data_IF_182917371197
#
_entry.id   IF_182917371197
#
_cell.length_a   1.000
_cell.length_b   1.000
_cell.length_c   1.000
_cell.angle_alpha   90.00
_cell.angle_beta   90.00
_cell.angle_gamma   90.00
#
_symmetry.space_group_name_H-M   'P 1'
#
loop_
_entity.id
_entity.type
_entity.pdbx_description
1 polymer ?
#
# COMPACT_ATOMS: atom_id res chain seq x y z
N UNK A 1 5.50 0.48 -19.09
CA UNK A 1 3.77 1.21 -19.05
C UNK A 1 3.70 0.68 -20.80
N UNK A 2 4.39 1.58 -21.24
CA UNK A 2 4.32 2.00 -22.92
C UNK A 2 4.37 0.27 -23.47
N UNK A 3 5.32 -0.40 -23.45
CA UNK A 3 5.17 -2.00 -23.88
C UNK A 3 4.20 -2.88 -23.23
N UNK A 4 3.87 -2.41 -21.89
CA UNK A 4 2.51 -3.21 -21.36
C UNK A 4 0.87 -3.09 -21.82
N UNK A 5 1.23 -1.48 -22.65
CA UNK A 5 -0.18 -1.02 -22.97
C UNK A 5 0.17 -1.91 -24.44
N UNK A 6 1.13 -1.85 -25.29
CA UNK A 6 1.18 -2.21 -26.44
C UNK A 6 0.31 -3.68 -26.52
N UNK A 7 1.89 -5.01 -25.80
CA UNK A 7 1.29 -6.48 -25.52
C UNK A 7 0.19 -6.54 -25.17
N UNK A 8 -0.97 -5.49 -23.88
CA UNK A 8 -2.66 -5.45 -23.91
C UNK A 8 -3.19 -5.41 -25.30
N UNK A 9 -2.83 -4.56 -26.22
CA UNK A 9 -3.47 -4.52 -27.44
C UNK A 9 -3.37 -5.31 -28.48
N UNK A 10 -2.19 -6.34 -28.47
CA UNK A 10 -1.98 -7.38 -29.23
C UNK A 10 -2.94 -8.34 -29.20
N UNK A 11 -3.64 -8.10 -27.69
CA UNK A 11 -4.86 -9.61 -27.27
C UNK A 11 -5.83 -9.45 -28.29
N UNK A 12 -6.31 -10.16 -28.88
CA UNK A 12 -7.23 -10.78 -29.19
C UNK A 12 -9.38 -10.63 -28.78
N UNK A 13 -9.44 -10.57 -27.84
CA UNK A 13 -10.30 -10.74 -26.75
C UNK A 13 -10.37 -9.65 -25.42
N UNK A 14 -11.29 -9.03 -25.16
CA UNK A 14 -11.41 -8.62 -24.01
C UNK A 14 -11.23 -9.27 -22.44
N UNK A 15 -12.13 -11.15 -22.87
CA UNK A 15 -11.31 -11.86 -21.47
C UNK A 15 -9.88 -11.81 -21.31
N UNK A 16 -8.79 -11.81 -23.10
CA UNK A 16 -7.44 -12.49 -22.82
C UNK A 16 -6.54 -11.31 -22.20
N UNK A 17 -7.16 -9.78 -23.11
CA UNK A 17 -6.63 -8.89 -22.61
C UNK A 17 -6.75 -8.61 -20.56
N UNK A 18 -7.77 -8.64 -20.62
CA UNK A 18 -8.19 -8.88 -18.51
C UNK A 18 -7.21 -10.33 -18.24
N UNK A 19 -7.14 -11.20 -18.44
CA UNK A 19 -6.18 -12.10 -17.62
C UNK A 19 -4.84 -11.95 -18.12
N UNK A 20 -3.94 -11.59 -19.39
CA UNK A 20 -3.10 -10.64 -19.28
C UNK A 20 -2.47 -9.78 -18.46
N UNK A 21 -3.54 -8.79 -18.15
CA UNK A 21 -3.46 -7.57 -17.42
C UNK A 21 -3.25 -8.12 -16.10
N UNK A 22 -3.80 -8.75 -16.02
CA UNK A 22 -3.82 -9.14 -13.88
C UNK A 22 -2.61 -10.32 -13.91
N UNK A 23 -2.08 -11.50 -14.73
CA UNK A 23 -1.07 -11.54 -14.71
C UNK A 23 0.44 -10.38 -15.06
N UNK A 24 0.24 -9.69 -15.71
CA UNK A 24 1.37 -8.57 -15.52
C UNK A 24 1.27 -7.71 -14.48
N UNK A 25 0.12 -7.49 -13.78
CA UNK A 25 -0.09 -6.68 -12.32
C UNK A 25 0.61 -7.83 -11.36
N UNK A 26 0.45 -8.98 -11.27
CA UNK A 26 0.59 -9.97 -10.60
C UNK A 26 2.90 -10.17 -10.17
N UNK A 27 2.76 -10.01 -11.64
CA UNK A 27 4.11 -10.10 -11.88
C UNK A 27 5.06 -8.71 -11.39
N UNK A 28 4.11 -7.99 -11.86
CA UNK A 28 4.41 -6.50 -11.14
C UNK A 28 5.14 -6.39 -10.11
N UNK A 29 3.42 -6.69 -9.01
CA UNK A 29 3.78 -6.66 -7.64
C UNK A 29 4.79 -7.33 -7.12
N UNK A 30 4.96 -8.65 -7.60
CA UNK A 30 5.89 -9.75 -6.71
C UNK A 30 7.54 -9.19 -7.25
N UNK A 31 7.78 -9.42 -8.77
CA UNK A 31 9.23 -8.72 -9.09
C UNK A 31 9.53 -7.51 -8.87
N UNK A 32 8.46 -6.51 -8.96
CA UNK A 32 9.10 -5.50 -8.85
C UNK A 32 8.00 -3.95 -8.09
N UNK A 33 7.98 -4.49 -6.80
CA UNK A 33 7.17 -4.10 -5.89
C UNK A 33 7.13 -2.04 -5.53
N UNK A 34 8.17 -1.94 -6.18
CA UNK A 34 8.41 -0.24 -6.46
C UNK A 34 7.91 0.18 -7.23
N UNK A 35 7.91 -0.01 -8.30
CA UNK A 35 6.97 0.10 -9.41
C UNK A 35 5.48 0.08 -9.38
N UNK A 36 5.17 -1.46 -8.80
CA UNK A 36 3.55 -1.64 -8.86
C UNK A 36 3.47 -0.50 -7.53
N UNK A 37 3.71 -0.03 -5.98
CA UNK A 37 3.70 0.27 -5.62
C UNK A 37 3.43 2.07 -6.01
N UNK A 38 4.37 2.36 -6.78
CA UNK A 38 3.99 3.56 -7.23
C UNK A 38 2.63 3.84 -8.43
N UNK A 39 3.00 2.65 -9.27
CA UNK A 39 1.81 3.15 -10.33
C UNK A 39 0.46 2.55 -9.46
N UNK A 40 0.13 1.78 -8.22
CA UNK A 40 -1.22 1.71 -7.47
C UNK A 40 -1.28 3.20 -6.70
N UNK A 41 -0.32 3.67 -6.72
CA UNK A 41 -0.21 5.14 -5.75
C UNK A 41 -1.06 6.32 -6.89
N UNK A 42 -0.58 6.34 -8.00
CA UNK A 42 -0.69 6.87 -9.09
C UNK A 42 -2.32 6.86 -9.32
N UNK A 43 -2.58 5.33 -9.69
CA UNK A 43 -3.72 4.96 -9.85
C UNK A 43 -5.15 5.74 -8.79
N UNK A 44 -4.13 5.71 -8.03
CA UNK A 44 -5.93 5.98 -6.38
C UNK A 44 -5.84 7.34 -6.23
N UNK A 45 -4.48 7.74 -6.40
CA UNK A 45 -4.89 9.45 -6.87
C UNK A 45 -5.56 10.19 -8.12
N UNK A 46 -5.63 9.17 -9.04
CA UNK A 46 -6.58 9.54 -10.10
C UNK A 46 -8.05 9.52 -9.74
N UNK A 47 -8.13 8.13 -9.41
CA UNK A 47 -9.18 7.45 -8.55
C UNK A 47 -10.16 8.46 -7.90
N UNK A 48 -8.47 8.98 -6.71
CA UNK A 48 -9.68 10.01 -6.09
C UNK A 48 -10.18 11.24 -6.22
N UNK A 49 -9.34 11.79 -7.35
CA UNK A 49 -9.68 12.98 -8.25
C UNK A 49 -11.11 13.44 -8.88
N UNK A 50 -11.06 11.67 -10.00
CA UNK A 50 -12.00 11.65 -10.85
C UNK A 50 -13.80 11.40 -9.72
N UNK A 51 -13.29 11.45 -8.18
CA UNK A 51 -14.64 11.43 -7.66
C UNK A 51 -14.58 12.71 -6.43
N UNK A 52 -14.25 13.77 -6.79
CA UNK A 52 -13.47 14.67 -6.42
C UNK A 52 -14.77 15.83 -6.74
N UNK A 53 -16.23 16.19 -6.48
CA UNK A 53 -17.12 16.92 -7.10
C UNK A 53 -16.11 18.51 -7.76
N UNK A 54 -15.26 19.33 -6.50
CA UNK A 54 -14.86 20.04 -6.39
C UNK A 54 -13.46 20.51 -7.72
N UNK A 55 -13.24 19.00 -7.80
CA UNK A 55 -12.13 18.90 -9.22
C UNK A 55 -13.23 18.58 -10.44
N UNK A 56 -13.99 18.60 -10.73
CA UNK A 56 -14.80 17.69 -11.68
C UNK A 56 -15.49 19.22 -12.20
N UNK A 57 -15.97 19.88 -11.36
CA UNK A 57 -16.86 21.11 -11.43
C UNK A 57 -15.96 22.22 -12.70
N UNK A 58 -15.07 21.88 -12.95
CA UNK A 58 -14.22 22.96 -14.23
C UNK A 58 -13.42 22.57 -15.22
N UNK A 59 -14.03 21.17 -15.96
CA UNK A 59 -13.48 20.79 -17.03
C UNK A 59 -13.63 21.39 -18.64
N UNK A 60 -14.93 21.58 -18.39
CA UNK A 60 -15.41 22.11 -19.62
C UNK A 60 -15.40 23.67 -20.38
N UNK A 61 -14.73 24.75 -19.01
CA UNK A 61 -14.74 26.16 -19.38
C UNK A 61 -14.17 26.30 -20.76
N UNK A 62 -13.48 25.37 -20.93
CA UNK A 62 -12.91 25.96 -22.84
C UNK A 62 -12.79 24.39 -23.26
N UNK A 63 -13.35 23.90 -23.81
CA UNK A 63 -13.55 22.50 -25.00
C UNK A 63 -12.39 22.17 -26.13
N UNK A 64 -11.42 21.83 -25.73
CA UNK A 64 -10.73 21.34 -26.04
C UNK A 64 -10.31 19.53 -26.66
N UNK A 65 -9.77 19.07 -27.64
CA UNK A 65 -9.43 17.73 -27.80
C UNK A 65 -9.07 16.93 -26.51
N UNK A 66 -8.34 18.07 -25.69
CA UNK A 66 -7.69 17.11 -24.48
C UNK A 66 -8.54 17.29 -23.40
N UNK A 67 -9.67 18.03 -23.06
CA UNK A 67 -10.82 17.83 -22.06
C UNK A 67 -11.35 16.80 -22.21
N UNK A 68 -11.99 16.88 -23.72
CA UNK A 68 -12.60 15.07 -23.63
C UNK A 68 -11.90 13.97 -23.10
N UNK A 69 -10.68 13.98 -23.37
CA UNK A 69 -9.68 12.78 -23.08
C UNK A 69 -9.91 12.82 -21.30
N UNK A 70 -9.79 13.72 -20.67
CA UNK A 70 -9.47 13.78 -19.38
C UNK A 70 -11.17 13.15 -18.92
N UNK A 71 -12.04 13.60 -19.78
CA UNK A 71 -13.50 13.16 -19.29
C UNK A 71 -13.67 11.71 -19.71
N UNK A 72 -13.15 11.15 -20.33
CA UNK A 72 -13.35 9.56 -21.00
C UNK A 72 -12.68 8.98 -19.87
N UNK A 73 -10.94 9.52 -19.67
CA UNK A 73 -10.57 8.55 -18.50
C UNK A 73 -10.73 8.60 -17.36
N UNK A 74 -11.69 10.26 -16.94
CA UNK A 74 -11.83 9.77 -15.32
C UNK A 74 -13.30 9.28 -14.76
N UNK A 75 -14.43 9.28 -16.31
CA UNK A 75 -15.55 8.31 -15.76
C UNK A 75 -15.25 6.85 -15.95
N UNK A 76 -13.83 6.39 -16.75
CA UNK A 76 -13.57 4.82 -16.27
C UNK A 76 -13.36 4.98 -14.51
N UNK A 77 -13.12 5.64 -13.68
CA UNK A 77 -12.49 5.34 -12.35
C UNK A 77 -13.86 6.22 -11.19
N UNK A 78 -15.23 6.41 -12.19
CA UNK A 78 -15.80 6.88 -11.33
C UNK A 78 -16.78 5.63 -10.37
N UNK A 79 -16.69 6.12 -8.78
CA UNK A 79 -17.29 4.87 -8.10
C UNK A 79 -19.06 4.96 -8.79
N UNK A 80 -19.43 4.06 -7.86
CA UNK A 80 -21.20 3.46 -8.04
C UNK A 80 -21.50 4.45 -7.13
N UNK A 81 -21.37 4.68 -5.84
CA UNK A 81 -21.91 5.15 -4.97
C UNK A 81 -21.97 6.64 -4.53
N UNK A 82 -20.70 7.08 -5.64
CA UNK A 82 -20.50 8.69 -5.93
C UNK A 82 -21.69 9.31 -6.75
N UNK A 83 -22.46 9.40 -5.59
CA UNK A 83 -23.74 10.58 -6.73
C UNK A 83 -23.28 11.78 -6.90
N UNK A 84 -22.83 12.25 -6.08
CA UNK A 84 -22.49 14.04 -6.50
C UNK A 84 -21.33 13.99 -7.18
N UNK A 85 -20.45 13.30 -7.47
CA UNK A 85 -19.62 13.20 -8.74
C UNK A 85 -20.26 13.05 -9.77
N UNK A 86 -21.46 11.65 -9.72
CA UNK A 86 -21.76 11.98 -11.10
C UNK A 86 -23.50 12.77 -11.45
N UNK A 87 -23.39 13.81 -10.42
CA UNK A 87 -24.24 15.12 -10.93
C UNK A 87 -23.19 15.31 -11.77
N UNK A 88 -21.78 16.11 -11.33
CA UNK A 88 -20.98 17.17 -11.94
C UNK A 88 -20.29 15.97 -13.02
N UNK A 89 -20.58 14.84 -13.64
CA UNK A 89 -20.22 14.43 -14.51
C UNK A 89 -21.50 14.91 -15.52
N UNK A 90 -23.00 14.28 -15.29
CA UNK A 90 -23.77 14.47 -15.85
C UNK A 90 -23.88 15.90 -16.58
N UNK A 91 -23.77 16.84 -15.79
CA UNK A 91 -23.48 18.25 -16.43
C UNK A 91 -22.57 19.01 -17.56
N UNK A 92 -21.79 18.11 -17.01
CA UNK A 92 -20.08 18.50 -17.76
C UNK A 92 -20.69 17.52 -19.02
N UNK A 93 -21.18 16.57 -19.20
CA UNK A 93 -21.33 15.45 -20.32
C UNK A 93 -22.84 16.14 -21.36
N UNK A 94 -23.32 16.86 -20.47
CA UNK A 94 -24.56 17.20 -21.20
C UNK A 94 -24.28 18.34 -22.08
N UNK A 95 -23.31 19.35 -21.64
CA UNK A 95 -22.95 20.46 -22.33
C UNK A 95 -21.81 20.16 -23.33
N UNK A 96 -20.79 18.90 -22.86
CA UNK A 96 -20.36 18.17 -24.20
C UNK A 96 -20.83 18.10 -25.75
N UNK A 97 -21.99 16.63 -25.31
CA UNK A 97 -22.59 15.96 -26.28
C UNK A 97 -23.31 17.87 -27.29
N UNK A 98 -23.91 18.43 -25.93
CA UNK A 98 -24.53 19.80 -26.98
C UNK A 98 -23.76 20.17 -28.19
N UNK A 99 -22.55 20.50 -27.19
CA UNK A 99 -21.40 21.14 -28.20
C UNK A 99 -21.70 20.56 -29.29
N UNK A 100 -21.10 19.28 -29.21
CA UNK A 100 -21.15 18.27 -30.40
C UNK A 100 -21.84 18.40 -31.20
N UNK A 101 -23.67 18.56 -30.90
CA UNK A 101 -24.45 17.80 -31.74
C UNK A 101 -24.71 19.51 -32.34
N UNK A 102 -24.61 20.67 -32.01
CA UNK A 102 -24.74 22.21 -32.58
C UNK A 102 -23.49 22.18 -33.47
N UNK A 103 -22.46 22.25 -33.06
CA UNK A 103 -21.07 22.06 -34.18
C UNK A 103 -20.73 21.06 -34.55
N UNK A 104 -20.88 20.14 -34.68
CA UNK A 104 -20.39 18.82 -35.62
C UNK A 104 -19.24 18.41 -34.94
N UNK A 105 -18.73 19.21 -34.16
CA UNK A 105 -16.87 18.78 -33.78
C UNK A 105 -16.82 17.96 -32.88
N UNK A 106 -15.66 17.09 -32.81
CA UNK A 106 -15.10 16.01 -32.00
C UNK A 106 -16.02 14.77 -31.96
N UNK A 107 -16.98 14.73 -32.99
CA UNK A 107 -17.74 13.61 -33.31
C UNK A 107 -17.60 11.99 -32.57
N UNK A 108 -16.27 11.93 -33.23
CA UNK A 108 -15.33 10.06 -32.70
C UNK A 108 -15.12 10.32 -31.31
N UNK A 109 -14.86 10.98 -30.84
CA UNK A 109 -14.50 11.20 -29.36
C UNK A 109 -15.72 11.02 -28.35
N UNK A 110 -16.71 11.90 -28.91
CA UNK A 110 -17.51 11.79 -27.93
C UNK A 110 -18.76 10.42 -28.14
N UNK A 111 -18.79 10.16 -29.67
CA UNK A 111 -19.19 8.68 -29.47
C UNK A 111 -18.62 7.08 -28.64
N UNK A 112 -17.15 7.34 -28.42
CA UNK A 112 -16.43 6.56 -27.52
C UNK A 112 -16.50 7.00 -26.24
N UNK A 113 -17.24 8.36 -25.80
CA UNK A 113 -17.92 8.46 -24.37
C UNK A 113 -18.78 7.75 -23.98
N UNK A 114 -19.64 7.94 -25.20
CA UNK A 114 -21.36 7.11 -25.25
C UNK A 114 -21.36 5.84 -25.11
N UNK A 115 -20.60 5.21 -26.20
CA UNK A 115 -20.19 4.14 -26.34
C UNK A 115 -19.83 3.53 -24.13
N UNK A 116 -18.59 3.71 -23.64
CA UNK A 116 -18.61 3.94 -22.32
C UNK A 116 -19.25 3.99 -21.78
N UNK A 117 -20.70 4.79 -21.41
CA UNK A 117 -21.17 5.24 -21.04
C UNK A 117 -22.25 3.93 -21.01
N UNK A 118 -22.73 3.81 -21.94
CA UNK A 118 -23.73 2.22 -22.33
C UNK A 118 -23.52 1.22 -22.26
N UNK A 119 -22.05 0.94 -22.26
CA UNK A 119 -21.49 -0.38 -21.39
C UNK A 119 -21.00 -0.82 -20.39
N UNK A 120 -20.96 0.73 -19.68
CA UNK A 120 -20.23 0.21 -17.90
C UNK A 120 -21.51 0.44 -16.73
N UNK A 121 -21.79 -0.80 -16.34
CA UNK A 121 -23.16 -0.99 -15.32
C UNK A 121 -22.96 0.31 -14.09
N UNK A 122 -21.77 0.28 -14.13
CA UNK A 122 -21.60 1.67 -13.22
C UNK A 122 -21.96 3.58 -13.55
N UNK A 123 -22.40 3.53 -14.73
CA UNK A 123 -22.87 4.67 -15.20
C UNK A 123 -24.35 4.95 -15.47
N UNK A 124 -24.90 3.62 -15.13
CA UNK A 124 -26.13 3.49 -15.84
C UNK A 124 -27.47 4.79 -15.52
N UNK A 125 -27.02 5.33 -13.74
CA UNK A 125 -27.18 6.71 -14.02
C UNK A 125 -27.34 7.68 -15.43
N UNK A 126 -26.01 8.20 -15.62
CA UNK A 126 -25.87 9.27 -16.25
C UNK A 126 -26.48 8.22 -17.45
N UNK A 127 -26.30 7.09 -17.84
CA UNK A 127 -26.92 6.44 -19.26
C UNK A 127 -28.70 6.83 -19.34
N UNK A 128 -29.11 6.83 -18.30
CA UNK A 128 -30.75 7.25 -18.53
C UNK A 128 -30.92 8.45 -18.53
N UNK A 129 -30.03 9.39 -17.40
CA UNK A 129 -30.78 11.19 -17.58
C UNK A 129 -29.71 11.60 -19.10
N UNK A 130 -28.94 10.98 -20.43
CA UNK A 130 -28.25 11.51 -21.01
C UNK A 130 -28.58 10.43 -22.28
N UNK A 131 -29.78 9.62 -22.29
CA UNK A 131 -29.77 8.82 -23.42
C UNK A 131 -30.35 9.75 -24.51
N UNK A 132 -31.17 10.12 -24.69
CA UNK A 132 -31.54 11.39 -26.02
C UNK A 132 -30.53 11.90 -26.94
N UNK A 133 -29.69 12.43 -25.79
CA UNK A 133 -28.11 13.10 -26.13
C UNK A 133 -27.37 12.20 -26.78
N UNK A 134 -27.34 11.15 -26.34
CA UNK A 134 -26.28 9.75 -26.88
C UNK A 134 -26.77 9.37 -28.16
N UNK A 135 -28.24 9.41 -28.25
CA UNK A 135 -28.82 8.75 -29.61
C UNK A 135 -28.56 9.51 -30.50
N UNK A 136 -28.57 11.07 -30.46
CA UNK A 136 -28.47 11.89 -31.50
C UNK A 136 -27.24 12.34 -31.94
N UNK A 137 -26.10 12.06 -30.75
CA UNK A 137 -24.70 12.03 -31.66
C UNK A 137 -23.87 10.61 -32.28
N UNK A 138 -24.83 9.30 -31.61
CA UNK A 138 -24.80 8.75 -32.69
C UNK A 138 -25.53 8.07 -34.18
N UNK A 139 -26.77 8.98 -33.91
CA UNK A 139 -27.14 9.60 -35.50
C UNK A 139 -26.08 10.56 -36.37
N UNK A 140 -25.45 11.60 -35.78
CA UNK A 140 -24.56 11.66 -36.17
C UNK A 140 -23.44 11.40 -36.88
N UNK A 141 -23.11 10.50 -36.38
CA UNK A 141 -21.75 9.62 -36.86
C UNK A 141 -22.69 8.40 -37.92
N UNK A 142 -23.45 8.46 -38.09
CA UNK A 142 -24.29 7.73 -38.89
C UNK A 142 -24.57 8.49 -39.91
N UNK A 143 -24.36 9.92 -40.13
CA UNK A 143 -24.67 10.47 -40.89
C UNK A 143 -23.28 10.93 -41.78
N UNK A 144 -22.58 10.93 -41.23
CA UNK A 144 -21.12 11.48 -41.61
C UNK A 144 -20.73 10.21 -42.57
N UNK A 145 -20.85 9.29 -41.81
CA UNK A 145 -19.88 7.78 -42.77
C UNK A 145 -20.40 7.50 -44.11
N UNK A 146 -21.71 8.47 -44.70
CA UNK A 146 -22.24 8.46 -46.19
C UNK A 146 -21.58 9.32 -46.76
N UNK A 147 -20.47 10.10 -46.60
CA UNK A 147 -19.68 10.69 -47.48
C UNK A 147 -18.20 9.56 -48.48
N UNK A 148 -17.92 9.48 -49.32
CA UNK A 148 -17.27 8.85 -49.91
C UNK A 148 -15.53 9.40 -49.98
N UNK A 149 -15.04 8.46 -49.71
CA UNK A 149 -13.06 8.70 -50.25
C UNK A 149 -12.88 10.02 -48.82
N UNK A 150 -11.53 9.47 -48.59
CA UNK A 150 -9.87 8.72 -48.53
C UNK A 150 -9.48 7.97 -47.60
N UNK A 151 -8.70 6.28 -48.37
CA UNK A 151 -8.03 6.23 -47.05
C UNK A 151 -7.38 6.72 -46.12
N UNK A 152 -7.67 6.62 -44.86
CA UNK A 152 -6.70 6.44 -43.77
C UNK A 152 -6.49 5.38 -43.14
N UNK A 153 -6.34 4.52 -42.80
CA UNK A 153 -6.31 3.33 -41.43
C UNK A 153 -5.15 3.64 -40.83
N UNK A 154 -5.08 4.82 -40.75
CA UNK A 154 -3.72 5.21 -39.28
C UNK A 154 -4.34 4.93 -37.65
N UNK A 155 -3.75 3.75 -37.21
CA UNK A 155 -4.09 3.97 -35.53
C UNK A 155 -3.71 5.15 -35.08
N UNK A 156 -4.80 6.43 -34.95
CA UNK A 156 -4.38 7.58 -34.08
C UNK A 156 -3.97 8.24 -32.93
N UNK A 157 -3.58 6.98 -31.91
CA UNK A 157 -2.94 6.89 -30.59
C UNK A 157 -1.70 6.63 -30.17
N UNK A 158 -0.28 6.76 -31.35
CA UNK A 158 0.73 6.71 -30.91
C UNK A 158 1.22 8.47 -30.07
N UNK A 159 0.49 9.31 -30.53
CA UNK A 159 1.30 10.79 -29.97
C UNK A 159 1.17 11.28 -29.14
N UNK A 160 -0.54 10.91 -27.90
CA UNK A 160 -0.63 11.91 -27.17
C UNK A 160 0.11 11.46 -25.49
N UNK A 161 0.74 9.88 -25.67
CA UNK A 161 1.90 9.91 -25.16
C UNK A 161 3.18 10.39 -24.73
N UNK A 162 3.22 11.91 -25.29
CA UNK A 162 4.10 12.75 -25.06
C UNK A 162 4.17 13.29 -23.47
N UNK A 163 5.26 12.98 -22.82
CA UNK A 163 5.46 13.35 -21.65
C UNK A 163 5.60 15.01 -21.45
N UNK A 164 4.64 15.58 -20.29
CA UNK A 164 5.43 17.18 -20.41
C UNK A 164 6.48 17.11 -20.18
N UNK A 165 7.21 18.42 -21.26
CA UNK A 165 9.10 18.46 -21.46
C UNK A 165 9.67 18.57 -19.91
N UNK A 166 9.09 18.10 -18.64
CA UNK A 166 10.06 18.42 -17.44
C UNK A 166 9.62 16.60 -17.40
N UNK A 167 10.57 16.37 -17.73
CA UNK A 167 10.72 14.22 -17.11
C UNK A 167 10.73 14.52 -15.56
N UNK A 168 9.68 14.11 -14.56
CA UNK A 168 9.57 13.97 -13.44
C UNK A 168 10.81 13.01 -12.44
N UNK A 169 11.56 11.94 -13.69
CA UNK A 169 12.55 11.40 -13.36
C UNK A 169 14.36 11.95 -13.57
N UNK A 170 14.39 12.93 -13.89
CA UNK A 170 15.59 13.81 -14.38
C UNK A 170 16.24 13.28 -12.92
N UNK A 171 16.27 14.09 -11.84
CA UNK A 171 16.39 14.18 -10.35
C UNK A 171 17.46 12.86 -9.94
N UNK A 172 17.14 11.65 -10.80
CA UNK A 172 17.32 10.08 -10.17
C UNK A 172 18.63 9.58 -10.95
N UNK A 173 19.38 10.14 -11.68
CA UNK A 173 20.47 9.66 -12.64
C UNK A 173 21.40 9.53 -11.39
N UNK A 174 21.60 8.10 -10.80
CA UNK A 174 22.55 7.35 -10.69
C UNK A 174 23.10 6.29 -11.60
N UNK A 175 24.41 7.11 -11.94
CA UNK A 175 25.22 6.34 -13.21
C UNK A 175 24.91 4.81 -12.70
N UNK A 176 24.74 3.64 -13.15
CA UNK A 176 25.34 2.61 -13.50
C UNK A 176 26.52 1.89 -13.90
N UNK A 177 27.04 1.44 -13.19
CA UNK A 177 28.62 0.55 -13.72
C UNK A 177 28.36 -0.58 -14.82
N UNK A 178 28.64 -0.24 -16.05
CA UNK A 178 28.58 -1.24 -16.83
C UNK A 178 27.76 -2.76 -16.84
N UNK A 179 26.78 -2.23 -17.07
CA UNK A 179 25.96 -3.98 -17.46
C UNK A 179 25.23 -4.13 -18.94
N UNK A 180 25.82 -4.98 -19.31
CA UNK A 180 25.65 -5.17 -21.16
C UNK A 180 24.01 -5.41 -21.56
N UNK A 181 23.54 -4.74 -22.68
CA UNK A 181 22.42 -4.99 -23.22
C UNK A 181 22.12 -6.46 -23.20
N UNK A 182 21.31 -6.97 -22.41
CA UNK A 182 20.98 -8.53 -22.64
C UNK A 182 19.13 -8.21 -22.82
N UNK A 183 18.20 -8.69 -23.97
CA UNK A 183 16.84 -8.70 -23.95
C UNK A 183 16.46 -10.05 -22.61
N UNK A 184 15.98 -9.69 -21.76
CA UNK A 184 15.48 -10.55 -20.75
C UNK A 184 14.24 -11.71 -20.94
N UNK A 185 13.50 -11.63 -21.85
CA UNK A 185 12.29 -12.68 -22.32
C UNK A 185 12.55 -13.87 -22.26
N UNK A 186 13.25 -14.27 -23.01
CA UNK A 186 13.46 -16.10 -24.06
C UNK A 186 13.89 -17.05 -22.66
N UNK A 187 14.47 -16.75 -21.53
CA UNK A 187 14.94 -17.46 -20.67
C UNK A 187 14.47 -18.40 -19.60
N UNK A 188 12.89 -18.20 -19.15
CA UNK A 188 12.30 -17.91 -17.91
C UNK A 188 11.66 -19.72 -17.96
N UNK A 189 12.62 -20.35 -18.49
CA UNK A 189 11.68 -22.10 -18.50
C UNK A 189 12.87 -23.01 -18.26
N UNK A 190 13.36 -23.12 -16.74
CA UNK A 190 13.73 -24.31 -16.20
C UNK A 190 14.21 -24.26 -14.73
N UNK A 191 13.57 -25.04 -14.27
CA UNK A 191 13.99 -25.14 -12.55
C UNK A 191 15.20 -25.94 -12.46
N UNK A 192 15.49 -25.71 -11.70
CA UNK A 192 16.97 -26.72 -10.79
C UNK A 192 17.17 -27.06 -9.47
N UNK A 193 17.43 -28.35 -9.25
CA UNK A 193 17.15 -28.68 -7.54
C UNK A 193 18.22 -28.39 -7.01
N UNK A 194 18.55 -28.09 -5.57
CA UNK A 194 18.95 -28.36 -4.57
C UNK A 194 18.93 -28.84 -3.78
N UNK A 195 19.62 -29.56 -2.77
CA UNK A 195 19.16 -30.70 -1.53
C UNK A 195 19.50 -29.50 0.09
N UNK A 196 18.63 -30.18 0.66
CA UNK A 196 19.65 -29.86 2.31
C UNK A 196 20.83 -30.71 2.77
N UNK A 197 20.77 -30.01 3.91
CA UNK A 197 21.61 -30.90 5.08
C UNK A 197 22.29 -30.34 6.49
N UNK A 198 22.14 -30.65 7.77
CA UNK A 198 21.42 -29.71 9.04
C UNK A 198 22.32 -29.60 9.63
N UNK A 199 22.32 -29.44 10.74
CA UNK A 199 22.59 -28.78 12.06
C UNK A 199 21.97 -27.99 13.02
N UNK A 200 21.58 -28.48 14.07
CA UNK A 200 21.00 -27.52 14.88
C UNK A 200 22.31 -27.63 16.57
N UNK A 201 22.43 -26.47 17.49
CA UNK A 201 22.44 -26.41 18.65
C UNK A 201 21.62 -26.50 19.49
N UNK A 202 21.49 -26.88 20.34
CA UNK A 202 20.13 -27.11 21.37
C UNK A 202 20.71 -26.20 22.69
N UNK A 203 19.76 -25.23 23.33
CA UNK A 203 20.29 -24.68 24.94
C UNK A 203 19.07 -24.46 25.14
N UNK A 204 19.41 -24.55 26.81
CA UNK A 204 18.61 -24.93 28.05
C UNK A 204 17.68 -24.00 28.30
N UNK A 205 16.58 -24.42 29.12
CA UNK A 205 14.99 -23.65 29.71
C UNK A 205 15.39 -23.32 30.80
N UNK A 206 16.50 -22.75 31.42
CA UNK A 206 16.44 -22.24 32.74
C UNK A 206 16.96 -20.71 33.25
N UNK A 207 16.93 -19.60 32.28
CA UNK A 207 17.39 -18.70 32.42
C UNK A 207 17.03 -17.01 32.42
N UNK A 208 15.91 -17.30 32.58
CA UNK A 208 14.82 -16.04 32.26
C UNK A 208 14.08 -16.44 33.57
N UNK A 209 14.43 -15.36 35.27
CA UNK A 209 13.77 -14.86 35.58
C UNK A 209 13.86 -13.22 35.45
N UNK A 210 12.87 -12.21 36.02
CA UNK A 210 12.51 -10.96 35.81
C UNK A 210 13.40 -9.73 36.01
N UNK A 211 15.13 -10.64 36.46
CA UNK A 211 16.38 -9.31 37.19
C UNK A 211 17.03 -8.95 36.26
N UNK A 212 16.55 -9.50 34.69
CA UNK A 212 17.81 -9.09 33.32
C UNK A 212 17.68 -7.69 32.97
N UNK A 213 16.18 -6.90 33.38
CA UNK A 213 16.00 -5.22 32.94
C UNK A 213 16.57 -4.45 33.89
N UNK A 214 17.01 -4.94 35.08
CA UNK A 214 17.57 -4.40 36.15
C UNK A 214 18.58 -4.10 35.68
N UNK A 215 19.63 -5.34 35.67
CA UNK A 215 20.64 -5.47 35.42
C UNK A 215 21.29 -4.68 34.21
N UNK A 216 20.31 -4.78 33.03
CA UNK A 216 20.91 -3.65 32.18
C UNK A 216 21.00 -2.30 32.14
N UNK A 217 20.02 -2.01 33.03
CA UNK A 217 20.16 -0.42 33.30
C UNK A 217 21.59 0.23 33.93
N UNK A 218 22.13 -1.08 34.73
CA UNK A 218 23.54 -1.29 36.07
C UNK A 218 24.25 -1.09 35.29
N UNK A 219 24.88 -1.97 34.07
CA UNK A 219 25.77 -1.94 33.12
C UNK A 219 25.76 -1.18 32.47
N UNK A 220 24.56 -0.08 32.08
CA UNK A 220 24.99 0.83 31.01
C UNK A 220 26.00 2.09 32.06
N UNK A 221 25.95 2.01 33.26
CA UNK A 221 26.25 3.35 33.99
C UNK A 221 27.75 3.02 34.41
N UNK A 222 28.38 1.61 33.60
CA UNK A 222 29.72 1.35 34.08
C UNK A 222 30.71 1.95 32.69
N UNK A 223 30.02 2.18 31.60
CA UNK A 223 30.72 1.96 30.34
C UNK A 223 30.79 3.12 29.36
N UNK A 224 29.97 4.68 30.03
CA UNK A 224 30.16 6.05 29.73
C UNK A 224 30.83 7.12 30.76
N UNK A 225 31.62 7.96 30.52
CA UNK A 225 32.12 8.64 31.67
C UNK A 225 31.34 9.71 31.40
N UNK A 226 31.06 10.38 32.71
CA UNK A 226 30.28 11.61 32.63
C UNK A 226 28.72 11.51 32.80
N UNK A 227 27.64 11.22 34.71
CA UNK A 227 26.61 11.27 34.72
C UNK A 227 25.95 12.26 34.46
N UNK A 228 26.69 13.13 33.74
CA UNK A 228 25.64 14.68 33.91
C UNK A 228 25.50 14.98 32.44
N UNK A 229 26.08 14.29 31.36
CA UNK A 229 25.81 14.11 30.09
C UNK A 229 24.05 13.30 29.44
N UNK A 230 23.80 11.94 30.48
CA UNK A 230 22.73 11.27 29.88
C UNK A 230 21.23 11.86 30.39
N UNK A 231 20.80 12.93 30.71
CA UNK A 231 19.92 13.62 30.86
C UNK A 231 18.99 14.57 29.93
N UNK A 232 20.01 14.73 28.78
CA UNK A 232 19.22 15.29 27.37
C UNK A 232 19.20 14.48 26.60
N UNK A 233 19.84 13.07 26.14
CA UNK A 233 19.56 12.16 25.29
C UNK A 233 17.82 12.33 24.86
N UNK A 234 17.54 12.46 23.35
CA UNK A 234 16.58 12.83 22.71
C UNK A 234 16.22 11.80 21.51
N UNK A 235 15.25 11.03 20.94
CA UNK A 235 15.28 10.31 19.87
C UNK A 235 16.27 10.67 18.49
N UNK A 236 16.13 12.34 18.38
CA UNK A 236 17.05 12.69 17.64
C UNK A 236 18.79 11.79 17.47
N UNK A 237 19.14 12.07 18.65
CA UNK A 237 20.33 11.43 19.40
C UNK A 237 20.60 10.14 19.46
N UNK A 238 19.22 9.59 19.45
CA UNK A 238 19.15 8.06 19.28
C UNK A 238 18.91 7.35 17.77
N UNK A 239 18.71 8.21 17.03
CA UNK A 239 18.11 7.88 15.46
C UNK A 239 17.55 7.11 15.41
N UNK A 240 16.17 7.73 16.21
CA UNK A 240 14.89 6.94 16.07
C UNK A 240 14.10 8.26 15.49
N UNK A 241 13.77 9.50 15.18
CA UNK A 241 13.14 10.20 14.58
C UNK A 241 12.44 9.53 13.28
N UNK A 242 13.38 9.20 12.60
CA UNK A 242 12.23 8.57 11.14
C UNK A 242 11.26 7.50 11.90
N UNK A 243 11.71 6.52 12.53
CA UNK A 243 10.94 5.68 12.94
C UNK A 243 9.80 6.55 14.06
N UNK A 244 9.70 7.10 14.36
CA UNK A 244 8.60 8.04 15.12
C UNK A 244 7.74 8.58 14.44
N UNK A 245 8.68 9.33 13.55
CA UNK A 245 7.68 10.45 12.46
C UNK A 245 7.11 9.13 11.64
N UNK A 246 7.33 8.16 11.29
CA UNK A 246 6.05 6.70 11.11
C UNK A 246 5.22 6.89 11.35
N UNK A 247 5.42 6.71 12.62
CA UNK A 247 4.37 6.30 13.72
C UNK A 247 3.53 7.14 14.15
N UNK A 248 3.78 8.63 14.05
CA UNK A 248 2.97 9.12 14.43
C UNK A 248 1.95 9.82 12.98
N UNK A 249 2.38 9.17 12.02
CA UNK A 249 1.74 9.11 10.62
C UNK A 249 0.53 8.41 10.19
N UNK A 250 1.29 7.13 11.05
CA UNK A 250 0.28 5.97 11.44
C UNK A 250 -1.00 6.68 12.01
N UNK A 251 -1.07 7.67 13.07
CA UNK A 251 -1.65 7.71 14.32
C UNK A 251 -2.01 9.05 13.83
N UNK A 252 -1.90 9.16 12.74
CA UNK A 252 -2.31 10.61 12.52
C UNK A 252 -2.34 12.16 13.68
N UNK A 253 -1.03 11.42 14.51
CA UNK A 253 -0.42 12.53 15.53
C UNK A 253 0.75 13.01 14.90
N UNK A 254 1.16 13.22 13.45
CA UNK A 254 2.29 14.05 13.14
C UNK A 254 2.55 15.65 13.26
N UNK A 255 1.66 16.28 13.83
CA UNK A 255 1.58 17.32 14.38
C UNK A 255 1.96 17.58 15.60
N UNK A 256 2.12 16.52 16.15
CA UNK A 256 2.94 16.55 17.39
C UNK A 256 4.22 16.27 17.41
N UNK A 257 5.27 16.13 16.51
CA UNK A 257 6.24 15.74 16.32
C UNK A 257 7.46 16.27 17.26
N UNK A 258 7.17 17.68 17.03
CA UNK A 258 7.73 18.47 18.24
C UNK A 258 8.26 17.60 19.68
N UNK A 259 6.73 17.69 20.26
CA UNK A 259 6.70 16.72 21.49
C UNK A 259 7.94 15.67 21.58
N UNK A 260 7.76 14.87 20.57
CA UNK A 260 8.27 13.29 21.02
C UNK A 260 9.62 13.51 20.61
N UNK A 261 10.11 14.43 19.41
CA UNK A 261 11.74 14.86 19.17
C UNK A 261 12.52 15.96 20.19
N UNK A 262 11.86 16.10 21.28
CA UNK A 262 12.58 16.31 22.64
C UNK A 262 12.28 15.65 23.60
N UNK A 263 11.98 14.19 23.85
CA UNK A 263 12.08 12.83 24.26
C UNK A 263 12.79 11.49 24.09
N UNK A 264 13.24 11.39 24.78
CA UNK A 264 13.89 9.75 24.36
C UNK A 264 13.18 8.92 24.22
N UNK A 265 13.43 7.67 23.68
CA UNK A 265 12.50 6.34 23.30
C UNK A 265 11.48 5.83 24.81
N UNK A 266 12.57 5.97 25.99
CA UNK A 266 12.25 5.18 27.15
C UNK A 266 11.30 6.17 27.76
N UNK A 267 11.51 7.49 27.83
CA UNK A 267 10.62 8.62 27.99
C UNK A 267 8.89 8.40 27.41
N UNK A 268 9.29 8.16 26.00
CA UNK A 268 8.05 8.77 25.19
C UNK A 268 7.34 6.41 25.72
N UNK A 269 7.77 5.43 25.77
CA UNK A 269 7.25 5.07 26.46
C UNK A 269 6.58 4.52 27.62
N UNK A 270 7.25 5.48 28.91
CA UNK A 270 6.35 5.56 29.91
C UNK A 270 5.51 6.65 30.04
N UNK A 271 5.02 7.35 28.90
CA UNK A 271 3.43 8.30 29.03
C UNK A 271 2.56 7.64 29.40
N UNK A 272 1.94 7.94 30.71
CA UNK A 272 0.59 7.94 30.55
C UNK A 272 -0.25 8.76 30.92
N UNK A 273 -1.46 8.48 31.32
CA UNK A 273 -2.82 9.48 31.60
C UNK A 273 -2.38 10.67 32.90
N UNK A 274 -1.35 9.66 33.81
CA UNK A 274 -1.13 10.76 34.60
C UNK A 274 0.08 11.77 34.83
N UNK A 275 1.19 11.31 33.89
CA UNK A 275 1.94 12.11 33.63
C UNK A 275 2.15 13.08 32.83
N UNK A 276 1.50 12.86 31.51
CA UNK A 276 1.27 13.14 30.01
C UNK A 276 1.34 15.07 29.98
N UNK A 277 0.97 16.00 30.97
CA UNK A 277 0.66 16.90 31.31
C UNK A 277 2.18 17.82 31.85
N UNK A 278 3.16 16.86 32.63
CA UNK A 278 4.57 16.93 33.12
C UNK A 278 5.42 16.83 31.89
N UNK A 279 5.50 16.03 31.24
CA UNK A 279 6.01 15.71 29.77
C UNK A 279 5.88 16.82 29.00
N UNK A 280 4.69 17.32 28.35
CA UNK A 280 4.25 18.48 27.73
C UNK A 280 4.53 19.63 28.65
N UNK A 281 4.29 20.12 29.95
CA UNK A 281 4.96 21.08 30.54
C UNK A 281 6.73 21.26 30.65
N UNK A 282 7.52 19.68 30.53
CA UNK A 282 9.13 20.01 30.18
C UNK A 282 9.38 20.39 28.94
N UNK A 283 8.63 19.88 27.52
CA UNK A 283 9.17 20.10 26.60
C UNK A 283 8.35 21.83 25.85
N UNK A 284 7.63 22.03 26.59
CA UNK A 284 7.55 23.39 26.33
C UNK A 284 6.14 23.94 25.65
N UNK A 285 5.38 24.96 25.89
CA UNK A 285 4.15 25.79 26.09
C UNK A 285 3.49 25.74 24.85
N UNK A 286 2.97 24.28 23.86
CA UNK A 286 2.59 24.13 22.66
C UNK A 286 1.58 22.92 23.61
N UNK A 287 -0.24 23.31 23.61
CA UNK A 287 -1.11 22.42 23.68
C UNK A 287 -1.19 21.25 22.99
N UNK A 288 -1.17 20.35 23.83
CA UNK A 288 -1.92 19.20 23.15
C UNK A 288 -3.04 18.79 23.08
N UNK A 289 -4.10 18.64 22.63
CA UNK A 289 -5.54 18.79 22.50
C UNK A 289 -6.05 17.68 23.47
N UNK A 290 -6.80 17.21 24.39
CA UNK A 290 -7.11 16.12 25.17
C UNK A 290 -7.17 15.07 24.47
N UNK A 291 -8.48 15.29 23.32
CA UNK A 291 -8.20 13.70 22.45
C UNK A 291 -7.10 13.60 21.80
N UNK A 292 -6.01 14.05 21.46
CA UNK A 292 -4.82 13.59 21.12
C UNK A 292 -3.61 13.64 22.15
N UNK A 293 -3.50 13.41 23.53
CA UNK A 293 -3.26 13.19 24.59
C UNK A 293 -3.81 11.75 25.30
N UNK A 294 -4.88 11.72 25.30
CA UNK A 294 -6.16 9.77 25.24
C UNK A 294 -5.48 9.22 24.22
N UNK A 295 -5.05 9.60 22.95
CA UNK A 295 -4.46 9.18 21.58
C UNK A 295 -3.02 8.08 22.15
N UNK A 296 -2.14 9.71 22.51
CA UNK A 296 -0.93 9.37 22.85
C UNK A 296 -0.40 8.38 23.48
N UNK A 297 -1.33 8.49 25.45
CA UNK A 297 -1.40 7.69 26.74
C UNK A 297 -1.87 6.33 25.96
N UNK A 298 -2.29 5.81 25.36
CA UNK A 298 -3.35 4.61 24.75
C UNK A 298 -2.00 4.23 23.90
N UNK A 299 -1.66 4.81 22.37
CA UNK A 299 -0.40 4.49 21.87
C UNK A 299 0.71 3.84 22.41
N UNK A 300 1.48 4.65 23.37
CA UNK A 300 3.02 4.33 24.47
C UNK A 300 2.34 3.42 25.44
N UNK A 301 1.29 3.31 25.73
CA UNK A 301 0.85 2.41 26.66
C UNK A 301 1.19 0.70 25.90
N UNK A 302 0.81 1.15 24.27
CA UNK A 302 1.34 -0.52 23.62
C UNK A 302 2.38 -0.66 23.29
N UNK A 303 3.16 0.80 23.49
CA UNK A 303 4.76 0.14 22.96
C UNK A 303 5.03 -0.54 24.21
N UNK A 304 4.79 0.09 25.75
CA UNK A 304 5.39 -0.71 27.25
C UNK A 304 4.87 -1.88 26.80
N UNK A 305 3.62 -2.27 26.65
CA UNK A 305 3.01 -3.77 26.82
C UNK A 305 3.30 -4.29 25.88
N UNK A 306 4.15 -4.16 24.64
CA UNK A 306 4.34 -5.02 23.70
C UNK A 306 5.31 -6.26 24.05
N UNK A 307 6.63 -6.28 24.60
CA UNK A 307 6.77 -7.44 24.79
C UNK A 307 6.01 -8.59 25.87
N UNK A 308 5.38 -8.29 26.47
CA UNK A 308 4.13 -9.32 27.28
C UNK A 308 3.08 -9.82 26.44
N UNK A 309 2.58 -8.71 25.58
CA UNK A 309 1.69 -8.94 24.51
C UNK A 309 2.38 -10.11 22.88
N UNK A 310 3.21 -9.78 23.14
CA UNK A 310 4.53 -11.05 22.21
C UNK A 310 4.25 -12.17 22.64
N UNK A 311 4.71 -12.09 23.98
CA UNK A 311 5.16 -13.69 25.19
C UNK A 311 3.66 -14.39 24.42
N UNK A 312 2.19 -13.17 25.46
CA UNK A 312 0.87 -14.27 25.38
C UNK A 312 0.41 -14.70 23.69
N UNK A 313 1.03 -13.99 22.58
CA UNK A 313 0.90 -14.82 21.11
C UNK A 313 1.31 -15.59 21.24
N UNK A 314 2.70 -15.62 21.26
CA UNK A 314 3.42 -17.09 21.39
C UNK A 314 3.04 -17.82 21.86
N UNK A 315 2.66 -18.18 23.21
CA UNK A 315 1.43 -18.97 23.59
C UNK A 315 0.07 -19.61 23.64
N UNK A 316 -0.28 -18.23 22.53
CA UNK A 316 -1.85 -18.79 22.16
C UNK A 316 -1.48 -19.48 20.92
N UNK A 317 -0.62 -19.06 20.25
CA UNK A 317 -0.38 -19.70 18.53
C UNK A 317 0.31 -20.77 18.97
N UNK A 318 0.42 -21.69 20.06
CA UNK A 318 1.05 -23.16 20.26
C UNK A 318 -0.70 -23.90 20.43
N UNK A 319 -1.20 -23.22 20.59
CA UNK A 319 -2.94 -23.67 21.01
C UNK A 319 -3.43 -23.71 19.35
N UNK A 320 -4.57 -24.63 19.28
CA UNK A 320 -5.51 -24.47 18.23
C UNK A 320 -6.69 -22.77 18.29
N UNK A 321 -5.97 -22.24 17.47
CA UNK A 321 -6.40 -20.91 16.96
C UNK A 321 -7.72 -20.99 15.82
N UNK A 322 -8.22 -20.21 16.46
CA UNK A 322 -9.93 -19.84 15.52
C UNK A 322 -9.71 -19.13 14.07
N UNK A 323 -9.91 -18.95 13.15
CA UNK A 323 -10.29 -18.03 12.24
C UNK A 323 -10.52 -16.44 12.31
N UNK A 324 -10.99 -16.40 13.54
CA UNK A 324 -11.31 -14.69 14.00
C UNK A 324 -10.27 -14.22 14.94
N UNK A 325 -9.75 -15.76 15.80
CA UNK A 325 -8.35 -15.09 17.11
C UNK A 325 -7.03 -15.03 15.83
N UNK A 326 -6.97 -15.54 14.44
CA UNK A 326 -5.62 -15.47 14.15
C UNK A 326 -6.16 -13.85 13.17
N UNK A 327 -7.13 -13.31 12.57
CA UNK A 327 -7.50 -12.29 12.21
C UNK A 327 -6.98 -11.22 13.11
N UNK A 328 -7.63 -11.06 14.33
CA UNK A 328 -6.89 -10.21 15.96
C UNK A 328 -5.30 -10.15 15.65
N UNK A 329 -4.94 -11.61 15.92
CA UNK A 329 -3.47 -11.42 16.46
C UNK A 329 -2.89 -11.10 15.14
N UNK A 330 -2.91 -11.18 13.85
CA UNK A 330 -2.64 -10.53 12.54
C UNK A 330 -2.40 -8.90 12.66
N UNK A 331 -4.11 -8.58 13.03
CA UNK A 331 -4.41 -6.86 13.54
C UNK A 331 -3.39 -6.50 14.59
N UNK A 332 -3.17 -7.02 15.32
CA UNK A 332 -2.02 -6.72 16.40
C UNK A 332 -0.74 -6.61 16.22
N UNK A 333 -0.32 -7.78 15.07
CA UNK A 333 0.83 -7.21 14.50
C UNK A 333 1.33 -6.12 13.55
N UNK A 334 0.50 -5.98 13.05
CA UNK A 334 0.29 -5.17 11.98
C UNK A 334 0.76 -3.77 12.79
N UNK A 335 -0.35 -3.44 13.96
CA UNK A 335 -0.34 -2.42 14.35
C UNK A 335 0.98 -2.28 15.15
N UNK A 336 1.63 -3.04 15.55
CA UNK A 336 2.97 -3.01 16.40
C UNK A 336 4.10 -2.60 15.70
N UNK A 337 4.16 -3.21 14.52
CA UNK A 337 5.09 -3.02 12.98
C UNK A 337 5.32 -1.55 12.79
N UNK A 338 3.82 -0.67 12.78
CA UNK A 338 4.14 0.64 12.57
C UNK A 338 4.23 1.46 13.35
N UNK A 339 4.91 0.87 14.93
CA UNK A 339 5.02 1.79 16.19
C UNK A 339 6.66 1.19 15.97
N UNK A 340 7.42 2.30 16.69
CA UNK A 340 9.16 2.45 16.95
C UNK A 340 9.17 1.21 17.15
N UNK A 341 10.38 0.18 16.81
CA UNK A 341 11.04 -0.82 17.26
C UNK A 341 12.65 -0.03 17.70
N UNK A 342 12.88 0.17 18.86
CA UNK A 342 14.35 0.12 19.19
C UNK A 342 14.96 -0.26 18.79
N UNK A 343 15.97 0.75 18.26
CA UNK A 343 17.50 0.27 17.34
C UNK A 343 18.72 -0.05 19.03
N UNK A 344 19.79 -0.27 18.48
CA UNK A 344 20.84 -0.28 19.33
C UNK A 344 21.37 0.73 20.43
N UNK A 345 20.79 1.95 19.65
CA UNK A 345 20.91 3.40 20.49
C UNK A 345 20.33 3.27 21.87
N UNK A 346 19.39 2.32 21.82
CA UNK A 346 17.58 2.71 22.95
C UNK A 346 17.67 1.44 23.67
N UNK A 347 18.30 0.45 23.09
CA UNK A 347 18.36 -0.84 23.74
C UNK A 347 18.83 -1.78 23.16
N UNK A 348 19.86 -2.80 24.48
CA UNK A 348 20.96 -3.70 23.87
C UNK A 348 20.73 -5.07 23.50
N UNK A 349 20.58 -5.16 22.31
CA UNK A 349 19.97 -6.45 22.04
C UNK A 349 19.01 -6.64 20.69
N UNK A 350 18.42 -7.70 20.48
CA UNK A 350 17.63 -7.61 19.38
C UNK A 350 16.39 -8.82 19.75
N UNK A 351 16.21 -8.42 21.39
CA UNK A 351 15.24 -9.98 21.67
C UNK A 351 14.08 -9.77 21.11
N UNK A 352 13.32 -8.23 20.68
CA UNK A 352 12.32 -7.84 20.37
C UNK A 352 12.14 -8.48 18.73
N UNK A 353 12.82 -8.03 18.20
CA UNK A 353 12.94 -8.24 17.10
C UNK A 353 13.08 -9.83 16.93
N UNK A 354 13.57 -10.89 17.74
CA UNK A 354 13.38 -12.27 17.31
C UNK A 354 11.99 -12.27 17.96
N UNK A 355 11.28 -11.88 19.01
CA UNK A 355 10.24 -12.29 18.98
C UNK A 355 8.84 -12.20 17.89
N UNK A 356 9.38 -10.79 17.10
CA UNK A 356 8.84 -10.30 16.08
C UNK A 356 8.34 -11.78 15.09
N UNK A 357 9.93 -11.80 14.68
CA UNK A 357 9.89 -13.00 13.83
C UNK A 357 9.35 -14.59 14.38
N UNK A 358 9.12 -14.63 15.16
CA UNK A 358 9.03 -16.15 16.34
C UNK A 358 7.81 -15.92 16.20
N UNK A 359 6.97 -14.90 15.98
CA UNK A 359 5.30 -14.48 16.30
C UNK A 359 4.94 -15.14 14.50
N UNK A 360 5.59 -13.83 13.79
CA UNK A 360 5.45 -14.23 12.24
C UNK A 360 5.82 -15.85 11.87
N UNK A 361 6.49 -16.63 12.34
CA UNK A 361 6.72 -18.39 12.25
C UNK A 361 5.67 -18.60 12.59
N UNK A 362 4.67 -18.54 13.73
CA UNK A 362 3.94 -19.48 14.21
C UNK A 362 2.71 -18.90 13.82
N UNK A 363 2.09 -17.63 12.78
CA UNK A 363 1.39 -17.61 12.23
C UNK A 363 1.10 -17.71 11.07
N UNK A 364 2.23 -18.15 10.50
CA UNK A 364 2.49 -18.98 9.21
C UNK A 364 2.19 -19.90 9.23
N UNK A 365 2.90 -21.01 10.41
CA UNK A 365 1.94 -22.15 10.74
C UNK A 365 0.24 -22.51 10.92
N UNK A 366 0.01 -21.22 11.54
CA UNK A 366 -1.60 -21.77 11.35
C UNK A 366 -2.31 -21.44 10.28
N UNK A 367 -1.89 -19.89 9.40
CA UNK A 367 -2.58 -19.76 7.74
C UNK A 367 -2.32 -21.20 7.31
N UNK A 368 -0.96 -21.68 7.02
CA UNK A 368 -0.82 -23.07 6.35
C UNK A 368 -2.04 -24.41 6.40
N UNK A 369 -2.05 -24.73 7.94
CA UNK A 369 -2.97 -25.16 8.91
C UNK A 369 -4.16 -25.18 8.10
N UNK A 370 -4.56 -23.96 8.59
CA UNK A 370 -5.95 -23.51 8.05
C UNK A 370 -6.15 -23.28 6.19
N UNK A 371 -4.92 -23.12 5.39
CA UNK A 371 -5.17 -23.35 4.22
C UNK A 371 -5.35 -24.74 3.74
N UNK A 372 -4.63 -25.85 4.33
CA UNK A 372 -4.79 -27.11 3.99
C UNK A 372 -5.75 -27.76 4.21
N UNK A 373 -7.10 -26.64 4.93
CA UNK A 373 -8.62 -27.51 4.87
C UNK A 373 -9.56 -26.81 3.97
N UNK A 374 -8.97 -25.92 3.36
CA UNK A 374 -9.95 -25.05 2.55
C UNK A 374 -9.93 -25.82 1.31
N UNK A 375 -11.02 -25.25 0.35
CA UNK A 375 -11.08 -25.82 -0.98
C UNK A 375 -10.98 -24.91 -1.87
N UNK A 376 -11.04 -23.42 -1.24
CA UNK A 376 -11.35 -22.21 -2.30
C UNK A 376 -11.18 -20.99 -1.81
N UNK A 377 -10.52 -20.62 -1.82
CA UNK A 377 -9.99 -18.73 -1.38
C UNK A 377 -10.35 -17.66 -2.13
N UNK A 378 -11.49 -17.27 -0.18
CA UNK A 378 -12.46 -15.58 -1.27
C UNK A 378 -11.49 -14.48 -0.31
N UNK A 379 -10.84 -14.08 -1.23
CA UNK A 379 -9.97 -12.63 -0.72
C UNK A 379 -11.27 -11.60 0.56
N UNK A 380 -12.15 -11.61 0.43
CA UNK A 380 -13.10 -11.34 1.53
C UNK A 380 -13.08 -11.85 2.87
N UNK A 381 -12.80 -12.99 2.90
CA UNK A 381 -12.82 -14.04 3.83
C UNK A 381 -12.07 -13.44 5.64
N UNK A 382 -12.29 -14.13 6.53
CA UNK A 382 -11.06 -13.56 7.78
C UNK A 382 -10.04 -14.80 7.30
N UNK A 383 -9.91 -15.37 6.63
CA UNK A 383 -8.35 -16.00 5.91
C UNK A 383 -8.20 -15.14 4.88
N UNK A 384 -8.88 -14.61 3.90
CA UNK A 384 -8.14 -13.78 3.13
C UNK A 384 -7.29 -12.27 3.44
N UNK A 385 -8.33 -12.02 4.58
CA UNK A 385 -7.84 -10.65 5.09
C UNK A 385 -6.02 -10.83 6.24
N UNK A 386 -6.51 -12.31 6.69
CA UNK A 386 -5.61 -12.68 7.72
C UNK A 386 -3.93 -12.71 6.78
N UNK A 387 -4.48 -13.21 5.35
CA UNK A 387 -3.18 -12.99 4.50
C UNK A 387 -2.19 -12.23 4.19
N UNK A 388 -3.38 -11.20 3.96
CA UNK A 388 -3.31 -9.58 3.22
C UNK A 388 -2.25 -9.11 4.38
N UNK A 389 -3.00 -9.11 5.65
CA UNK A 389 -2.09 -8.51 6.74
C UNK A 389 -1.19 -8.89 6.97
N UNK A 390 -0.93 -10.18 6.87
CA UNK A 390 0.58 -11.55 7.74
C UNK A 390 1.28 -10.63 6.24
N UNK A 391 0.95 -10.84 4.86
CA UNK A 391 2.20 -9.65 3.95
C UNK A 391 2.42 -8.62 4.18
N UNK A 392 1.31 -7.46 4.48
CA UNK A 392 1.91 -6.51 4.89
C UNK A 392 2.79 -6.23 6.01
N UNK A 393 2.50 -7.00 6.84
CA UNK A 393 3.39 -7.18 8.50
C UNK A 393 4.71 -7.58 7.88
N UNK A 394 5.19 -8.57 7.09
CA UNK A 394 6.38 -9.00 6.41
C UNK A 394 6.97 -7.36 5.40
N UNK A 395 6.21 -7.03 4.75
CA UNK A 395 7.06 -6.00 4.35
C UNK A 395 7.72 -4.86 5.24
N UNK A 396 6.62 -4.26 6.49
CA UNK A 396 6.90 -4.08 7.46
C UNK A 396 8.44 -3.83 7.91
N UNK A 397 8.44 -5.45 8.45
CA UNK A 397 9.72 -6.40 8.46
C UNK A 397 10.94 -5.75 7.79
N UNK A 398 10.60 -6.04 6.68
CA UNK A 398 11.87 -5.78 5.59
C UNK A 398 12.37 -4.79 5.65
N UNK A 399 11.23 -3.56 5.47
CA UNK A 399 11.30 -2.56 5.60
C UNK A 399 11.82 -1.13 6.74
N UNK A 400 12.35 -2.50 7.74
CA UNK A 400 12.60 -1.81 8.91
C UNK A 400 14.17 -2.07 9.01
N UNK A 401 14.79 -0.67 9.23
CA UNK A 401 16.20 -1.04 9.56
C UNK A 401 17.21 -1.97 10.97
N UNK A 402 15.55 -1.84 11.95
CA UNK A 402 16.52 -2.47 13.11
C UNK A 402 16.62 -3.60 13.26
N UNK A 403 15.49 -4.73 11.84
CA UNK A 403 15.97 -6.25 11.49
C UNK A 403 17.03 -6.54 11.18
N UNK A 404 18.02 -7.80 11.66
CA UNK A 404 19.13 -8.28 11.08
C UNK A 404 18.94 -8.98 9.90
N UNK A 405 19.95 -8.71 8.84
CA UNK A 405 19.87 -9.39 7.46
C UNK A 405 19.07 -10.80 7.92
N UNK A 406 19.62 -11.68 8.40
CA UNK A 406 19.02 -13.10 9.15
C UNK A 406 17.29 -12.88 9.25
N UNK A 407 17.12 -11.97 9.95
CA UNK A 407 15.47 -11.73 10.58
C UNK A 407 14.74 -11.48 9.20
N UNK A 408 15.67 -10.45 7.78
CA UNK A 408 15.07 -9.98 7.20
C UNK A 408 14.51 -11.21 6.14
N UNK A 409 15.59 -12.14 5.77
CA UNK A 409 15.76 -12.98 5.15
C UNK A 409 14.82 -14.41 5.65
N UNK A 410 14.28 -14.59 6.68
CA UNK A 410 13.49 -15.06 6.86
C UNK A 410 12.11 -14.64 7.25
N UNK A 411 12.17 -14.01 6.88
CA UNK A 411 10.61 -13.12 6.43
C UNK A 411 10.00 -12.86 5.46
N UNK A 412 10.86 -13.15 4.65
CA UNK A 412 10.67 -13.13 3.04
C UNK A 412 10.65 -14.67 2.58
N UNK A 413 11.29 -15.57 3.49
CA UNK A 413 11.07 -17.34 2.85
C UNK A 413 9.41 -17.38 3.68
N UNK A 414 9.09 -16.83 4.44
CA UNK A 414 7.40 -17.22 5.15
C UNK A 414 7.05 -16.61 3.91
N UNK A 415 6.53 -15.38 3.78
CA UNK A 415 6.05 -14.72 2.52
C UNK A 415 5.91 -15.42 1.58
N UNK A 416 6.94 -16.27 1.11
CA UNK A 416 7.16 -16.90 -0.11
C UNK A 416 6.77 -18.23 -0.22
N UNK A 417 6.74 -18.91 1.27
CA UNK A 417 5.76 -20.31 1.35
C UNK A 417 4.66 -19.73 1.53
N UNK A 418 4.19 -18.60 1.98
CA UNK A 418 2.43 -18.46 2.14
C UNK A 418 1.92 -18.28 0.68
N UNK A 419 2.78 -17.55 -0.21
CA UNK A 419 2.74 -17.20 -1.56
C UNK A 419 2.18 -18.82 -2.00
N UNK A 420 3.53 -19.03 -2.54
CA UNK A 420 2.88 -19.84 -3.09
C UNK A 420 1.76 -21.31 -2.93
N UNK A 421 1.72 -21.30 -1.33
CA UNK A 421 0.63 -21.83 -1.41
C UNK A 421 -0.87 -21.69 -1.49
N UNK A 422 -0.84 -20.43 -0.99
CA UNK A 422 -1.69 -19.60 -1.79
C UNK A 422 -2.65 -19.54 -3.44
N UNK A 423 -1.44 -19.54 -3.91
CA UNK A 423 -1.47 -20.02 -5.67
C UNK A 423 -2.01 -21.11 -6.01
N UNK A 424 -1.77 -22.22 -5.19
CA UNK A 424 -2.31 -23.49 -5.54
C UNK A 424 -3.59 -23.85 -5.36
N UNK A 425 -4.66 -22.57 -4.44
CA UNK A 425 -5.24 -23.07 -4.02
C UNK A 425 -6.32 -22.21 -4.92
N UNK A 426 -7.26 -22.77 -5.42
CA UNK A 426 -8.38 -22.36 -6.67
C UNK A 426 -9.03 -20.99 -5.87
N UNK A 427 -9.28 -20.05 -6.51
CA UNK A 427 -9.74 -18.47 -6.39
C UNK A 427 -11.17 -18.98 -6.79
N UNK A 428 -12.19 -18.44 -5.69
CA UNK A 428 -13.83 -18.66 -6.08
C UNK A 428 -14.31 -16.83 -6.06
N UNK A 429 -14.76 -16.11 -7.71
CA UNK A 429 -14.74 -14.80 -7.40
C UNK A 429 -16.11 -14.77 -7.10
N UNK A 430 -16.70 -15.44 -6.59
CA UNK A 430 -18.25 -14.97 -6.47
C UNK A 430 -18.55 -14.04 -5.68
#
# INVERSE_FOLDING_TARGET
MKQLAEALMQCKSFKERQERLSESLDHLSFNYPDLYIMLYREMKKRELHSNDPSKITKWLNNPTSKSFVKLHEALMLVKNNNIMAKEEYMYNLRLMLNETIENGTNIEIAVKICHLIEKSPNLTIIHENLKHLILQVNQLNNSQRHMPSETSTGNFWPNYFRPPQIDPFQQFNIRPAQQLNTPVWPNILQPTNLISAPGQPHFRMECFGYNHLEMIAKTNTATLGDPQSLNDLTILNQEMDGAVAKWLHYLKLHKYQWFFNSLSYLEIEFIDEDNIEDFIAKVNKNTITKGAQKKICLSTKALRDRSQKLNNLLLALDLEVTPNELCEFMSYMRDILHYPIPNKNCVVGDQLQQDIVLVMEKLLNQLLEKLGKIRSLVAQSLLGMSINKYLECTLLIIGNQTFMKQQIVQSLMFAETLKYRVHRIPRNFN
#
